data_IF_690608783964
#
_entry.id   IF_690608783964
#
_cell.length_a   1.000
_cell.length_b   1.000
_cell.length_c   1.000
_cell.angle_alpha   90.00
_cell.angle_beta   90.00
_cell.angle_gamma   90.00
#
_symmetry.space_group_name_H-M   'P 1'
#
loop_
_entity.id
_entity.type
_entity.pdbx_description
1 polymer ?
#
# COMPACT_ATOMS: atom_id res chain seq x y z
N UNK A 1 0.67 -4.81 -46.75
CA UNK A 1 -0.16 -6.08 -47.54
C UNK A 1 0.60 -7.17 -46.94
N UNK A 2 0.25 -8.44 -46.38
CA UNK A 2 0.23 -9.80 -46.11
C UNK A 2 1.57 -10.01 -44.81
N UNK A 3 0.77 -10.18 -43.87
CA UNK A 3 0.59 -11.44 -43.69
C UNK A 3 1.88 -12.68 -42.97
N UNK A 4 1.82 -13.14 -41.74
CA UNK A 4 1.83 -14.21 -40.87
C UNK A 4 2.36 -15.56 -42.03
N UNK A 5 2.98 -16.38 -40.64
CA UNK A 5 2.58 -17.00 -40.03
C UNK A 5 3.41 -17.62 -39.16
N UNK A 6 2.97 -18.54 -37.77
CA UNK A 6 3.19 -19.00 -36.75
C UNK A 6 4.12 -20.25 -37.04
N UNK A 7 4.76 -20.47 -36.05
CA UNK A 7 5.54 -22.06 -35.78
C UNK A 7 5.56 -22.09 -34.25
N UNK A 8 4.40 -22.97 -33.83
CA UNK A 8 4.50 -23.37 -32.75
C UNK A 8 5.59 -24.97 -32.57
N UNK A 9 6.14 -24.40 -31.09
CA UNK A 9 6.60 -25.84 -30.30
C UNK A 9 6.88 -25.88 -29.24
N UNK A 10 5.96 -26.33 -28.52
CA UNK A 10 6.20 -27.45 -27.41
C UNK A 10 6.94 -26.81 -26.05
N UNK A 11 5.92 -26.84 -25.22
CA UNK A 11 6.35 -27.11 -23.40
C UNK A 11 7.96 -27.77 -23.14
N UNK A 12 9.10 -26.77 -22.69
CA UNK A 12 9.80 -27.17 -21.47
C UNK A 12 10.08 -26.01 -20.55
N UNK A 13 9.76 -26.33 -19.26
CA UNK A 13 9.82 -26.05 -18.64
C UNK A 13 11.39 -25.00 -18.10
N UNK A 14 11.41 -23.94 -18.21
CA UNK A 14 12.42 -23.27 -18.35
C UNK A 14 12.74 -23.24 -16.87
N UNK A 15 12.71 -23.74 -16.06
CA UNK A 15 13.40 -23.87 -14.58
C UNK A 15 14.97 -22.69 -15.06
N UNK A 16 14.98 -21.48 -14.41
CA UNK A 16 16.63 -21.15 -13.97
C UNK A 16 16.91 -22.44 -13.11
N UNK A 17 18.12 -22.56 -13.10
CA UNK A 17 18.57 -23.31 -11.98
C UNK A 17 18.58 -22.87 -10.56
N UNK A 18 18.41 -23.77 -9.82
CA UNK A 18 18.72 -23.21 -8.36
C UNK A 18 20.47 -23.44 -8.33
N UNK A 19 20.57 -22.22 -7.61
CA UNK A 19 22.01 -21.52 -7.48
C UNK A 19 22.23 -22.70 -6.30
N UNK A 20 22.41 -23.73 -6.51
CA UNK A 20 23.25 -24.57 -6.02
C UNK A 20 25.01 -23.69 -5.77
N UNK A 21 24.92 -22.99 -4.60
CA UNK A 21 26.43 -22.66 -4.28
C UNK A 21 27.07 -23.61 -4.23
N UNK A 22 27.93 -24.26 -5.48
CA UNK A 22 28.87 -25.44 -5.21
C UNK A 22 30.05 -24.43 -4.98
N UNK A 23 30.63 -25.59 -4.08
CA UNK A 23 32.08 -25.17 -3.96
C UNK A 23 33.08 -24.75 -4.88
N UNK A 24 33.40 -24.01 -5.42
CA UNK A 24 33.75 -23.45 -6.82
C UNK A 24 35.34 -24.61 -6.73
N UNK A 25 35.38 -25.05 -8.28
CA UNK A 25 36.17 -25.83 -8.60
C UNK A 25 37.71 -24.31 -8.96
N UNK A 26 38.60 -24.63 -8.13
CA UNK A 26 39.57 -23.61 -8.39
C UNK A 26 40.11 -23.68 -9.60
N UNK A 27 40.11 -22.62 -10.41
CA UNK A 27 40.88 -22.37 -11.90
C UNK A 27 40.29 -21.38 -12.90
N UNK A 28 39.21 -20.77 -12.86
CA UNK A 28 38.73 -20.21 -13.35
C UNK A 28 38.21 -18.62 -13.30
N UNK A 29 38.95 -17.55 -13.82
CA UNK A 29 38.82 -16.09 -13.94
C UNK A 29 37.16 -15.70 -13.80
N UNK A 30 37.27 -14.54 -12.72
CA UNK A 30 35.44 -14.17 -12.88
C UNK A 30 35.27 -13.57 -13.66
N UNK A 31 34.37 -13.88 -15.28
CA UNK A 31 34.24 -12.95 -15.70
C UNK A 31 33.46 -11.70 -15.60
N UNK A 32 33.66 -10.54 -16.75
CA UNK A 32 33.07 -9.41 -15.90
C UNK A 32 31.81 -9.55 -15.43
N UNK A 33 31.19 -9.28 -14.66
CA UNK A 33 29.96 -9.47 -13.54
C UNK A 33 29.20 -8.15 -14.40
N UNK A 34 28.21 -8.58 -15.15
CA UNK A 34 27.36 -7.34 -15.67
C UNK A 34 26.49 -6.36 -14.27
N UNK A 35 26.90 -5.53 -14.76
CA UNK A 35 25.97 -4.56 -13.74
C UNK A 35 24.64 -5.21 -13.35
N UNK A 36 24.43 -5.25 -12.22
CA UNK A 36 22.75 -5.92 -11.55
C UNK A 36 21.69 -4.32 -12.15
N UNK A 37 20.73 -4.63 -12.43
CA UNK A 37 19.51 -3.70 -12.74
C UNK A 37 19.60 -2.68 -11.53
N UNK A 38 19.17 -1.61 -11.47
CA UNK A 38 18.51 -0.88 -10.47
C UNK A 38 17.63 -1.70 -9.89
N UNK A 39 17.20 -1.71 -8.68
CA UNK A 39 16.30 -3.02 -7.45
C UNK A 39 15.62 -1.90 -6.42
N UNK A 40 14.89 -1.01 -7.02
CA UNK A 40 13.88 -0.17 -6.28
C UNK A 40 13.46 -1.28 -5.27
N UNK A 41 12.55 -1.15 -3.92
CA UNK A 41 12.11 -2.13 -3.21
C UNK A 41 10.72 -1.56 -2.99
N UNK A 42 9.83 -2.58 -4.06
CA UNK A 42 8.68 -2.42 -3.49
C UNK A 42 8.04 -2.54 -2.24
N UNK A 43 6.97 -1.95 -2.31
CA UNK A 43 6.39 -1.61 -0.96
C UNK A 43 5.72 -2.92 -0.34
N UNK A 44 5.53 -3.15 0.38
CA UNK A 44 5.14 -4.15 1.36
C UNK A 44 3.73 -4.47 0.59
N UNK A 45 2.78 -3.85 0.87
CA UNK A 45 1.56 -3.97 -0.30
C UNK A 45 1.62 -4.14 -1.01
N UNK A 46 2.52 -3.85 -2.37
CA UNK A 46 2.58 -4.02 -3.20
C UNK A 46 2.99 -5.58 -3.67
N UNK A 47 3.80 -5.75 -2.94
CA UNK A 47 4.89 -7.22 -3.17
C UNK A 47 3.75 -8.86 -2.95
N UNK A 48 4.12 -9.67 -3.76
CA UNK A 48 3.18 -11.11 -3.46
C UNK A 48 3.19 -12.11 -1.96
N UNK A 49 4.23 -11.85 -1.66
CA UNK A 49 4.01 -11.50 0.26
C UNK A 49 4.25 -9.89 0.68
N UNK A 50 2.88 -9.84 1.73
CA UNK A 50 3.19 -8.70 2.23
C UNK A 50 4.58 -8.09 3.19
N UNK A 51 4.96 -9.34 3.72
CA UNK A 51 6.17 -9.38 5.15
C UNK A 51 7.13 -9.78 4.27
N UNK A 52 7.25 -10.21 3.18
CA UNK A 52 9.02 -10.25 2.43
C UNK A 52 9.18 -9.04 1.94
N UNK A 53 11.06 -8.43 2.29
CA UNK A 53 10.96 -7.49 1.39
C UNK A 53 11.76 -8.13 -0.02
N UNK A 54 10.66 -7.01 -0.57
CA UNK A 54 10.61 -7.83 -2.32
C UNK A 54 11.54 -6.40 -3.14
N UNK A 55 12.06 -7.07 -4.24
CA UNK A 55 12.37 -5.59 -5.16
C UNK A 55 12.27 -6.40 -6.81
N UNK A 56 11.74 -5.13 -7.43
CA UNK A 56 11.10 -5.05 -8.68
C UNK A 56 12.49 -4.71 -9.95
N UNK A 57 13.10 -6.13 -10.55
CA UNK A 57 14.45 -5.19 -11.49
C UNK A 57 14.04 -4.91 -12.09
N UNK A 58 14.20 -3.28 -12.48
CA UNK A 58 13.97 -2.20 -13.28
C UNK A 58 14.12 -2.39 -14.92
N UNK A 59 13.06 -2.75 -15.65
CA UNK A 59 13.06 -3.29 -16.88
C UNK A 59 12.96 -4.85 -17.24
N UNK A 60 12.54 -5.47 -16.28
CA UNK A 60 12.23 -6.76 -16.40
C UNK A 60 11.30 -6.97 -15.67
N UNK A 61 10.32 -8.37 -15.77
CA UNK A 61 8.81 -8.71 -15.04
C UNK A 61 9.77 -9.66 -13.79
N UNK A 62 10.99 -9.55 -13.48
CA UNK A 62 11.07 -10.56 -11.97
C UNK A 62 11.17 -9.85 -10.98
N UNK A 63 11.21 -10.06 -9.86
CA UNK A 63 11.49 -9.64 -8.37
C UNK A 63 12.61 -10.59 -7.88
N UNK A 64 13.25 -10.25 -6.85
CA UNK A 64 13.84 -10.65 -6.44
C UNK A 64 13.86 -10.30 -4.26
N UNK A 65 13.88 -11.74 -3.79
CA UNK A 65 13.34 -11.47 -2.40
C UNK A 65 15.04 -11.62 -1.56
N UNK A 66 15.31 -10.29 -0.61
CA UNK A 66 16.03 -10.04 0.22
C UNK A 66 15.73 -10.81 1.68
N UNK A 67 14.35 -11.28 1.81
CA UNK A 67 14.04 -12.16 3.15
C UNK A 67 13.11 -11.29 3.57
N UNK A 68 12.95 -11.36 4.96
CA UNK A 68 11.50 -10.64 5.86
C UNK A 68 11.92 -9.61 6.18
N UNK A 69 10.79 -9.15 6.31
CA UNK A 69 10.96 -7.25 6.96
C UNK A 69 10.93 -7.41 8.33
N UNK A 70 11.05 -6.74 9.30
CA UNK A 70 11.26 -6.72 10.67
C UNK A 70 9.92 -6.98 11.34
N UNK A 71 10.16 -7.14 12.39
CA UNK A 71 8.96 -7.45 12.92
C UNK A 71 8.38 -6.10 13.59
N UNK A 72 7.16 -6.11 13.56
CA UNK A 72 6.84 -4.37 13.59
C UNK A 72 6.67 -3.71 12.37
N UNK A 73 6.64 -4.44 11.10
CA UNK A 73 6.84 -2.94 10.06
C UNK A 73 5.03 -3.61 9.40
N UNK A 74 4.73 -1.96 9.21
CA UNK A 74 3.12 -2.06 9.01
C UNK A 74 3.04 -2.93 7.42
N UNK A 75 2.16 -3.87 7.50
CA UNK A 75 1.68 -4.59 6.18
C UNK A 75 1.38 -3.59 5.24
N UNK A 76 0.47 -2.18 5.30
CA UNK A 76 -0.24 -2.22 4.56
C UNK A 76 -0.06 0.05 5.02
N UNK A 77 -0.39 1.00 3.96
CA UNK A 77 -0.65 2.19 4.70
C UNK A 77 -2.00 2.02 4.78
N UNK A 78 -1.73 2.84 6.60
CA UNK A 78 -3.25 3.23 6.66
C UNK A 78 -3.91 1.79 7.28
N UNK A 79 -3.26 0.97 7.76
CA UNK A 79 -3.95 -0.40 8.19
C UNK A 79 -2.71 -0.65 9.57
N UNK A 80 -3.43 -0.57 11.01
CA UNK A 80 -2.88 -1.05 11.93
C UNK A 80 -2.00 -2.56 11.92
N UNK A 81 -2.18 -3.56 11.01
CA UNK A 81 -1.51 -4.85 10.77
C UNK A 81 -0.28 -4.68 10.66
N UNK A 82 0.80 -5.60 11.18
CA UNK A 82 1.91 -5.83 11.65
C UNK A 82 2.39 -6.93 11.12
N UNK A 83 3.63 -6.65 10.46
CA UNK A 83 4.34 -8.52 10.26
C UNK A 83 5.00 -8.60 11.52
N UNK A 84 4.79 -10.26 11.54
CA UNK A 84 5.53 -10.83 12.55
C UNK A 84 6.07 -11.97 12.08
N UNK A 85 7.11 -12.67 12.48
CA UNK A 85 7.21 -13.90 11.54
C UNK A 85 7.21 -14.24 10.51
N UNK A 86 7.27 -13.30 9.15
CA UNK A 86 7.07 -13.39 7.86
C UNK A 86 5.19 -13.37 7.59
N UNK A 87 4.59 -13.22 8.23
CA UNK A 87 3.08 -13.26 8.58
C UNK A 87 2.15 -11.77 9.01
N UNK A 88 1.52 -11.27 7.56
CA UNK A 88 0.84 -10.03 8.13
C UNK A 88 -0.17 -10.58 9.10
N UNK A 89 -0.22 -9.73 10.31
CA UNK A 89 -1.00 -10.29 12.12
C UNK A 89 -1.93 -8.91 12.17
N UNK A 90 -2.94 -9.12 12.63
CA UNK A 90 -3.97 -7.67 12.42
C UNK A 90 -3.60 -7.27 14.05
N UNK A 91 -3.54 -6.04 14.06
CA UNK A 91 -3.61 -5.52 15.68
C UNK A 91 -4.38 -5.10 16.03
N UNK A 92 -5.35 -5.51 17.46
CA UNK A 92 -6.34 -5.42 17.64
C UNK A 92 -6.47 -3.94 18.40
N UNK A 93 -7.68 -3.50 18.07
CA UNK A 93 -7.46 -1.65 18.95
C UNK A 93 -7.23 -1.59 20.14
N UNK A 94 -7.28 -2.74 21.02
CA UNK A 94 -7.02 -3.06 22.29
C UNK A 94 -5.34 -3.45 22.35
N UNK A 95 -4.29 -2.94 21.09
CA UNK A 95 -3.24 -3.19 21.24
C UNK A 95 -2.63 -5.18 21.29
N UNK A 96 -3.54 -5.58 20.77
CA UNK A 96 -3.18 -6.88 21.33
C UNK A 96 -2.98 -7.94 19.66
N UNK A 97 -1.89 -8.19 19.63
CA UNK A 97 -1.53 -9.03 18.29
C UNK A 97 -2.68 -10.08 17.98
N UNK A 98 -3.66 -10.40 16.94
CA UNK A 98 -4.82 -11.50 17.36
C UNK A 98 -5.80 -11.05 17.38
N UNK A 99 -5.80 -10.05 18.23
CA UNK A 99 -7.43 -10.20 19.38
C UNK A 99 -8.91 -10.14 18.52
N UNK A 100 -8.58 -9.72 17.61
CA UNK A 100 -9.87 -9.49 16.87
C UNK A 100 -10.52 -8.30 17.25
N UNK A 101 -10.29 -7.55 18.21
CA UNK A 101 -10.65 -6.58 18.69
C UNK A 101 -10.68 -5.22 17.46
N UNK A 102 -12.34 -4.75 17.52
CA UNK A 102 -11.85 -3.77 16.76
C UNK A 102 -12.50 -2.83 17.19
N UNK A 103 -12.69 -1.73 17.00
CA UNK A 103 -13.48 -0.07 17.52
C UNK A 103 -14.07 0.06 16.75
N UNK A 104 -15.29 0.47 17.39
CA UNK A 104 -16.92 0.63 17.05
C UNK A 104 -17.13 1.91 16.00
N UNK A 105 -18.03 2.09 15.89
CA UNK A 105 -18.22 3.56 14.88
C UNK A 105 -17.51 5.07 15.36
N UNK A 106 -17.76 4.86 16.81
CA UNK A 106 -16.87 6.11 16.90
C UNK A 106 -15.19 6.07 17.19
N UNK A 107 -14.50 5.10 16.65
CA UNK A 107 -13.39 4.84 16.33
C UNK A 107 -12.65 4.61 17.71
N UNK A 108 -13.11 3.78 19.28
CA UNK A 108 -12.78 3.10 20.08
C UNK A 108 -13.35 2.16 20.43
N UNK A 109 -12.25 2.05 21.37
CA UNK A 109 -12.62 0.17 21.71
C UNK A 109 -13.45 -0.07 22.98
N UNK A 110 -13.73 -1.19 22.70
CA UNK A 110 -15.01 -2.23 23.85
C UNK A 110 -16.63 -1.81 24.29
N UNK A 111 -16.88 -2.10 24.62
CA UNK A 111 -18.48 -2.38 24.89
C UNK A 111 -18.81 -1.18 25.43
N UNK A 112 -18.90 -0.14 23.80
CA UNK A 112 -19.85 1.22 24.28
C UNK A 112 -20.02 1.53 23.15
N UNK A 113 -21.03 2.44 22.78
CA UNK A 113 -21.54 3.33 21.83
C UNK A 113 -21.65 4.89 22.07
N UNK A 114 -20.99 5.02 23.07
CA UNK A 114 -21.48 6.36 23.42
C UNK A 114 -19.55 7.40 23.62
N UNK A 115 -20.56 8.32 23.14
CA UNK A 115 -19.28 9.45 23.18
C UNK A 115 -18.92 9.88 21.45
N UNK A 116 -19.82 9.77 20.63
CA UNK A 116 -20.10 9.97 19.93
C UNK A 116 -21.57 10.68 19.16
N UNK A 117 -21.77 11.18 18.25
CA UNK A 117 -22.98 11.37 17.09
C UNK A 117 -22.62 10.82 16.11
N UNK A 118 -23.98 10.02 14.93
CA UNK A 118 -23.71 9.44 13.55
C UNK A 118 -24.66 11.19 12.81
N UNK A 119 -24.04 11.65 12.03
CA UNK A 119 -24.06 13.10 11.49
C UNK A 119 -24.00 12.09 9.79
N UNK A 120 -25.57 12.10 9.29
CA UNK A 120 -25.87 12.08 7.78
C UNK A 120 -25.65 12.90 7.08
N UNK A 121 -25.52 13.89 5.70
CA UNK A 121 -26.15 14.24 4.84
C UNK A 121 -25.95 14.06 3.25
N UNK A 122 -27.20 14.86 2.91
CA UNK A 122 -27.26 14.41 1.30
C UNK A 122 -26.89 15.56 0.62
N UNK A 123 -26.31 15.91 -0.72
CA UNK A 123 -25.75 17.10 -0.76
C UNK A 123 -26.74 16.47 -2.35
N UNK A 124 -27.62 17.61 -3.04
CA UNK A 124 -28.73 17.22 -4.11
C UNK A 124 -28.20 18.63 -5.18
N UNK A 125 -27.20 18.47 -5.93
CA UNK A 125 -26.70 19.46 -7.18
C UNK A 125 -27.77 19.55 -7.89
N UNK A 126 -28.35 20.80 -8.42
CA UNK A 126 -29.07 21.06 -9.43
C UNK A 126 -27.82 21.41 -10.77
N UNK A 127 -27.25 20.43 -11.86
CA UNK A 127 -26.67 21.31 -12.70
C UNK A 127 -26.73 22.59 -12.85
N UNK A 128 -25.30 23.32 -12.82
CA UNK A 128 -25.40 24.62 -13.36
C UNK A 128 -26.05 25.11 -14.62
N UNK A 129 -26.83 25.47 -14.57
CA UNK A 129 -27.43 25.94 -16.20
C UNK A 129 -26.50 27.10 -17.01
N UNK A 130 -25.19 27.07 -16.54
CA UNK A 130 -24.32 28.13 -17.01
C UNK A 130 -23.33 27.06 -17.55
N UNK A 131 -23.17 25.22 -17.54
CA UNK A 131 -22.19 24.99 -17.88
C UNK A 131 -20.45 24.66 -17.32
N UNK A 132 -21.02 24.97 -15.86
CA UNK A 132 -19.35 25.45 -14.92
C UNK A 132 -19.03 23.70 -14.92
N UNK A 133 -17.86 23.99 -15.66
CA UNK A 133 -17.64 22.67 -15.41
C UNK A 133 -16.51 22.67 -14.41
N UNK A 134 -16.14 22.17 -13.26
CA UNK A 134 -15.41 22.45 -11.79
C UNK A 134 -15.82 21.78 -11.25
N UNK A 135 -14.89 22.07 -9.69
CA UNK A 135 -14.93 20.74 -8.60
C UNK A 135 -15.89 22.18 -7.95
N UNK A 136 -17.01 21.19 -6.97
CA UNK A 136 -17.60 22.09 -6.03
C UNK A 136 -17.26 21.45 -4.68
N UNK A 137 -17.38 22.20 -3.31
CA UNK A 137 -17.27 21.59 -2.22
C UNK A 137 -18.61 21.48 -1.79
N UNK A 138 -18.75 19.82 -1.35
CA UNK A 138 -20.09 19.63 -1.19
C UNK A 138 -20.44 19.00 0.09
N UNK A 139 -19.30 19.57 0.82
CA UNK A 139 -19.12 19.34 2.31
C UNK A 139 -18.18 19.04 2.94
N UNK A 140 -17.67 19.38 4.26
CA UNK A 140 -16.57 19.43 5.10
C UNK A 140 -16.57 18.25 5.84
N UNK A 141 -16.29 17.60 5.97
CA UNK A 141 -15.45 16.41 7.42
C UNK A 141 -14.72 16.61 8.28
N UNK A 142 -15.96 16.78 9.46
CA UNK A 142 -15.29 17.66 11.31
C UNK A 142 -13.93 16.67 11.66
N UNK A 143 -12.95 17.56 11.60
CA UNK A 143 -12.05 16.68 12.34
C UNK A 143 -12.44 15.62 13.54
N UNK A 144 -11.84 14.59 13.74
CA UNK A 144 -11.79 13.35 14.88
C UNK A 144 -13.08 12.73 14.22
N UNK A 145 -13.97 13.17 13.05
CA UNK A 145 -15.11 12.35 12.36
C UNK A 145 -14.29 10.71 11.92
N UNK A 146 -15.06 9.88 12.43
CA UNK A 146 -14.06 8.29 12.13
C UNK A 146 -15.75 7.80 11.40
N UNK A 147 -15.47 6.31 10.68
CA UNK A 147 -16.17 5.73 10.34
C UNK A 147 -17.06 6.70 8.81
N UNK A 148 -16.48 7.38 8.15
CA UNK A 148 -17.09 7.91 7.15
C UNK A 148 -17.24 7.48 5.96
N UNK A 149 -18.43 7.32 5.58
CA UNK A 149 -18.89 6.56 4.09
C UNK A 149 -19.86 7.70 3.61
N UNK A 150 -18.78 8.05 2.33
CA UNK A 150 -19.76 8.67 1.09
C UNK A 150 -20.03 8.15 -0.24
N UNK A 151 -20.83 8.71 -0.34
CA UNK A 151 -21.63 7.79 -1.63
C UNK A 151 -22.18 8.69 -2.35
N UNK A 152 -21.87 8.32 -3.82
CA UNK A 152 -22.37 9.17 -4.62
C UNK A 152 -22.58 8.67 -5.91
N UNK A 153 -24.28 8.66 -6.63
CA UNK A 153 -24.79 8.01 -8.00
C UNK A 153 -24.96 8.48 -8.86
N UNK A 154 -24.24 9.71 -8.88
CA UNK A 154 -23.71 10.97 -10.51
C UNK A 154 -23.14 9.91 -11.05
N UNK A 155 -22.70 10.77 -12.39
CA UNK A 155 -21.52 10.52 -13.26
C UNK A 155 -20.35 11.41 -13.26
N UNK A 156 -20.16 11.99 -11.75
CA UNK A 156 -19.16 12.92 -11.41
C UNK A 156 -18.12 12.52 -11.08
N UNK A 157 -17.13 12.65 -10.40
CA UNK A 157 -15.85 12.11 -9.48
C UNK A 157 -15.99 13.09 -8.33
N UNK A 158 -15.58 12.10 -7.18
CA UNK A 158 -15.40 12.99 -5.85
C UNK A 158 -14.19 13.13 -5.49
N UNK A 159 -13.33 14.06 -5.05
CA UNK A 159 -11.93 15.02 -4.73
C UNK A 159 -12.22 15.04 -3.58
N UNK A 160 -11.19 14.97 -2.74
CA UNK A 160 -10.63 15.59 -1.65
C UNK A 160 -9.98 16.28 -1.10
N UNK A 161 -9.98 17.56 -0.92
CA UNK A 161 -8.83 18.60 -0.03
C UNK A 161 -8.36 18.53 1.09
N UNK A 162 -7.41 18.59 1.19
CA UNK A 162 -6.75 18.38 2.92
C UNK A 162 -6.45 19.93 3.01
N UNK A 163 -7.31 20.70 3.66
CA UNK A 163 -6.30 22.01 4.07
C UNK A 163 -5.79 21.67 5.28
N UNK A 164 -3.95 21.67 5.01
CA UNK A 164 -3.45 21.18 5.95
C UNK A 164 -3.10 23.04 7.10
N UNK A 165 -3.72 22.79 7.79
CA UNK A 165 -3.51 23.94 8.94
C UNK A 165 -2.12 24.23 9.12
N UNK A 166 -1.54 25.46 8.37
CA UNK A 166 -0.08 25.75 8.36
C UNK A 166 0.24 25.41 9.92
N UNK A 167 1.30 23.93 9.83
CA UNK A 167 2.01 23.58 10.66
C UNK A 167 3.14 24.82 11.43
N UNK A 168 3.05 25.70 12.08
CA UNK A 168 4.14 25.94 12.78
C UNK A 168 5.23 24.67 13.63
N UNK A 169 6.57 24.48 12.42
CA UNK A 169 7.22 23.44 12.79
C UNK A 169 7.69 24.09 14.32
N UNK A 170 7.51 22.65 14.91
CA UNK A 170 8.33 23.49 16.54
C UNK A 170 9.42 23.17 16.03
N UNK A 171 10.28 24.11 16.33
CA UNK A 171 11.59 23.96 16.07
C UNK A 171 11.99 23.85 17.65
N UNK A 172 12.52 22.46 17.88
CA UNK A 172 13.28 22.28 18.97
C UNK A 172 14.48 23.22 18.85
N UNK A 173 14.36 23.65 20.54
CA UNK A 173 15.84 24.46 20.74
C UNK A 173 16.56 23.35 20.70
N UNK A 174 18.03 22.53 19.73
CA UNK A 174 19.14 22.40 20.21
C UNK A 174 19.53 23.48 21.26
N UNK A 175 19.48 22.06 21.81
CA UNK A 175 20.65 22.03 23.34
C UNK A 175 21.92 22.44 23.10
N UNK A 176 22.40 23.58 23.61
CA UNK A 176 23.41 23.80 23.98
C UNK A 176 24.51 23.23 25.03
#
# INVERSE_FOLDING_TARGET
TTSSPCGARRHGSAGCPSTEVSPGAAGEPPGPRSPLPPCPLLPSWAAPNVCDLNCLAVGHNFYYTFGRVLDGTRCSPGSPDLCVGGRCLSVGCDGILGSGARPHACGRCGSGRDGCIFVHRLFQGTEPSSGYFGYMNVTKIPAGATDIKVTDKSRNYLGRTCSVPSQSVPVHPSRS
#
